data_IF_975144478832
#
_entry.id   IF_975144478832
#
_cell.length_a   1.000
_cell.length_b   1.000
_cell.length_c   1.000
_cell.angle_alpha   90.00
_cell.angle_beta   90.00
_cell.angle_gamma   90.00
#
_symmetry.space_group_name_H-M   'P 1'
#
loop_
_entity.id
_entity.type
_entity.pdbx_description
1 polymer ?
#
# COMPACT_ATOMS: atom_id res chain seq x y z
N UNK A 1 -20.50 3.49 -4.80
CA UNK A 1 -19.19 4.20 -5.40
C UNK A 1 -18.12 2.83 -5.38
N UNK A 2 -18.04 1.82 -6.18
CA UNK A 2 -16.44 1.12 -5.93
C UNK A 2 -16.06 0.74 -7.57
N UNK A 3 -14.92 0.95 -7.61
CA UNK A 3 -14.18 0.41 -8.79
C UNK A 3 -14.19 -1.11 -8.75
N UNK A 4 -14.65 -1.92 -9.44
CA UNK A 4 -14.49 -3.58 -10.19
C UNK A 4 -12.80 -3.40 -10.20
N UNK A 5 -12.22 -4.48 -9.50
CA UNK A 5 -10.47 -4.79 -10.07
C UNK A 5 -10.86 -6.38 -10.05
N UNK A 6 -9.99 -6.69 -11.36
CA UNK A 6 -9.51 -8.33 -11.47
C UNK A 6 -8.28 -8.46 -10.50
N UNK A 7 -8.16 -7.28 -9.66
CA UNK A 7 -6.69 -8.22 -8.36
C UNK A 7 -7.16 -7.68 -7.30
N UNK A 8 -6.79 -8.45 -6.24
CA UNK A 8 -6.37 -8.45 -4.72
C UNK A 8 -4.96 -7.64 -4.58
N UNK A 9 -5.30 -6.56 -3.89
CA UNK A 9 -3.78 -5.35 -3.83
C UNK A 9 -3.26 -5.88 -2.25
N UNK A 10 -1.88 -5.31 -2.30
CA UNK A 10 -0.84 -5.60 -1.60
C UNK A 10 -1.30 -3.93 -0.44
N UNK A 11 -1.57 -3.76 0.21
CA UNK A 11 -1.41 -2.48 1.58
C UNK A 11 -0.17 -2.29 1.58
N UNK A 12 -0.17 -0.81 1.09
CA UNK A 12 0.94 0.59 1.68
C UNK A 12 0.84 1.45 2.01
N UNK A 13 1.99 1.98 2.35
CA UNK A 13 2.10 3.45 2.91
C UNK A 13 2.17 4.26 1.76
N UNK A 14 2.06 4.99 1.14
CA UNK A 14 1.84 6.20 0.26
C UNK A 14 1.78 7.58 0.65
N UNK A 15 3.38 8.21 0.33
CA UNK A 15 3.51 9.71 0.65
C UNK A 15 2.62 10.37 -0.22
N UNK A 16 1.79 11.19 -0.16
CA UNK A 16 1.36 12.62 -0.94
C UNK A 16 2.00 13.63 -0.24
N UNK A 17 2.82 13.81 -1.93
CA UNK A 17 3.66 15.11 -1.50
C UNK A 17 2.57 16.42 -1.77
N UNK A 18 1.85 16.32 -1.86
CA UNK A 18 0.70 17.69 -2.30
C UNK A 18 0.14 17.77 -0.81
N UNK A 19 -0.17 16.76 -0.03
CA UNK A 19 -1.28 17.16 1.07
C UNK A 19 -0.09 17.10 2.44
N UNK A 20 1.44 16.29 2.23
CA UNK A 20 2.64 15.96 3.05
C UNK A 20 1.92 15.18 3.80
N UNK A 21 0.89 13.73 3.67
CA UNK A 21 0.62 13.04 4.28
C UNK A 21 1.08 11.57 3.99
N UNK A 22 0.83 10.45 5.06
CA UNK A 22 0.74 9.73 4.12
C UNK A 22 -0.89 8.95 4.55
N UNK A 23 -1.07 8.05 3.71
CA UNK A 23 -2.15 7.12 3.42
C UNK A 23 -1.96 5.91 3.00
N UNK A 24 -2.61 5.20 3.32
CA UNK A 24 -3.04 3.46 2.99
C UNK A 24 -3.52 3.30 1.80
N UNK A 25 -2.74 2.46 1.00
CA UNK A 25 -3.38 2.01 -0.74
C UNK A 25 -3.28 0.88 -0.77
N UNK A 26 -3.97 0.04 -1.09
CA UNK A 26 -3.64 -1.15 -2.06
C UNK A 26 -2.84 -1.25 -3.72
N UNK A 27 -2.25 -1.84 -3.74
CA UNK A 27 -1.25 -2.04 -5.00
C UNK A 27 -1.14 -3.39 -5.84
N UNK A 28 -1.29 -3.41 -6.92
CA UNK A 28 -1.14 -4.66 -7.46
C UNK A 28 0.37 -5.44 -7.91
N UNK A 29 0.97 -4.40 -8.28
CA UNK A 29 2.31 -5.14 -8.67
C UNK A 29 3.48 -4.04 -7.32
N UNK A 30 4.36 -4.69 -6.24
CA UNK A 30 4.58 -4.56 -5.16
C UNK A 30 6.77 -4.58 -6.35
N UNK A 31 6.62 -4.19 -7.58
CA UNK A 31 8.05 -3.28 -7.68
C UNK A 31 8.50 -2.32 -7.26
N UNK A 32 8.94 -2.48 -5.49
CA UNK A 32 9.17 -1.08 -4.94
C UNK A 32 10.02 -0.18 -5.55
N UNK A 33 10.60 -0.62 -6.34
CA UNK A 33 11.80 0.36 -6.95
C UNK A 33 11.21 2.15 -7.05
N UNK A 34 9.77 2.44 -6.78
CA UNK A 34 9.58 3.48 -6.75
C UNK A 34 9.43 3.99 -5.21
N UNK A 35 9.86 4.91 -4.34
CA UNK A 35 10.11 4.69 -3.22
C UNK A 35 9.07 5.49 -2.85
N UNK A 36 8.25 6.23 -3.91
CA UNK A 36 6.49 6.50 -3.24
C UNK A 36 6.06 5.69 -2.74
N UNK A 37 6.35 3.91 -2.12
CA UNK A 37 5.60 2.98 -1.78
C UNK A 37 6.34 2.48 -0.65
N UNK A 38 6.09 2.67 1.07
CA UNK A 38 6.49 1.85 1.70
C UNK A 38 5.63 0.65 2.10
N UNK A 39 6.19 -0.70 2.31
CA UNK A 39 5.96 -1.31 3.24
C UNK A 39 5.46 -1.18 4.77
N UNK A 40 4.33 -1.78 4.92
CA UNK A 40 4.24 -1.73 6.41
C UNK A 40 5.28 -2.51 7.36
N UNK A 41 5.97 -2.14 8.32
CA UNK A 41 6.35 -3.29 9.43
C UNK A 41 6.16 -4.46 9.98
N UNK A 42 6.59 -5.38 9.73
CA UNK A 42 6.16 -6.35 9.99
C UNK A 42 4.97 -7.38 9.53
N UNK A 43 4.58 -6.61 7.86
CA UNK A 43 3.66 -7.24 7.20
C UNK A 43 5.06 -8.03 5.96
N UNK A 44 4.22 -8.91 5.46
CA UNK A 44 4.91 -9.72 4.43
C UNK A 44 4.77 -9.12 2.83
N UNK A 45 5.54 -8.64 2.28
CA UNK A 45 5.59 -7.78 1.07
C UNK A 45 4.62 -8.44 0.17
N UNK A 46 4.00 -9.66 -0.15
CA UNK A 46 3.39 -10.16 -0.69
C UNK A 46 1.47 -10.10 0.27
N UNK A 47 1.34 -9.75 1.53
CA UNK A 47 0.00 -9.92 2.03
C UNK A 47 -0.89 -9.45 1.57
N UNK A 48 -1.94 -9.87 1.19
CA UNK A 48 -3.23 -8.91 0.50
C UNK A 48 -3.97 -8.12 2.48
N UNK A 49 -3.69 -8.52 3.40
CA UNK A 49 -3.90 -7.89 4.25
C UNK A 49 -2.59 -7.82 5.73
N UNK A 50 -2.87 -6.80 6.12
CA UNK A 50 -1.95 -6.46 7.32
C UNK A 50 -2.01 -6.18 8.68
N UNK A 51 -2.43 -6.77 9.73
CA UNK A 51 -2.83 -5.77 10.80
C UNK A 51 -1.60 -5.10 11.58
N UNK A 52 -1.75 -3.46 11.02
CA UNK A 52 -1.11 -2.17 11.89
C UNK A 52 -1.13 -2.67 13.34
N UNK A 53 0.13 -2.92 13.96
CA UNK A 53 0.07 -2.87 15.76
C UNK A 53 0.20 -0.68 15.57
N UNK A 54 -0.90 -0.18 16.47
CA UNK A 54 -0.86 1.37 16.70
C UNK A 54 0.28 0.93 18.00
#
# INVERSE_FOLDING_TARGET
GGIERTWTGVPRRAYDSATKTERCVCVQNTNEQNGRFKQYKDCSPTSVECKILD
#
